data_IF_453808603375
#
_entry.id   IF_453808603375
#
_cell.length_a   1.000
_cell.length_b   1.000
_cell.length_c   1.000
_cell.angle_alpha   90.00
_cell.angle_beta   90.00
_cell.angle_gamma   90.00
#
_symmetry.space_group_name_H-M   'P 1'
#
loop_
_entity.id
_entity.type
_entity.pdbx_description
1 polymer ?
#
# COMPACT_ATOMS: atom_id res chain seq x y z
N UNK A 1 -2.34 -25.35 -0.55
CA UNK A 1 -1.49 -24.84 -0.74
C UNK A 1 -1.05 -24.48 -2.00
N UNK A 2 -0.86 -23.45 -3.12
CA UNK A 2 -0.32 -23.18 -4.08
C UNK A 2 1.09 -23.44 -4.11
N UNK A 3 1.51 -24.39 -4.60
CA UNK A 3 3.32 -24.59 -4.86
C UNK A 3 3.77 -23.04 -5.07
N UNK A 4 3.57 -22.36 -6.06
CA UNK A 4 4.20 -22.21 -6.70
C UNK A 4 4.05 -19.95 -5.99
N UNK A 5 3.08 -20.46 -4.74
CA UNK A 5 2.83 -18.84 -3.79
C UNK A 5 4.16 -18.31 -3.76
N UNK A 6 3.77 -16.84 -3.56
CA UNK A 6 4.79 -15.76 -3.40
C UNK A 6 4.37 -14.60 -2.38
N UNK A 7 5.66 -14.74 -1.29
CA UNK A 7 4.30 -13.32 -0.34
C UNK A 7 4.93 -12.18 -1.23
N UNK A 8 3.67 -10.97 -0.48
CA UNK A 8 4.10 -9.96 -1.13
C UNK A 8 5.31 -8.89 -0.42
N UNK A 9 5.98 -9.40 0.50
CA UNK A 9 7.09 -9.11 1.11
C UNK A 9 7.44 -10.00 2.44
N UNK A 10 8.68 -9.60 2.22
CA UNK A 10 9.35 -10.84 3.05
C UNK A 10 9.50 -10.16 4.27
N UNK A 11 8.50 -9.16 4.68
CA UNK A 11 7.65 -9.07 5.94
C UNK A 11 6.34 -9.62 6.11
N UNK A 12 5.87 -9.61 5.14
CA UNK A 12 4.74 -10.94 5.06
C UNK A 12 4.46 -12.17 4.60
N UNK A 13 4.91 -13.42 5.43
CA UNK A 13 5.16 -13.85 4.58
C UNK A 13 3.84 -15.17 4.14
N UNK A 14 3.63 -15.86 3.65
CA UNK A 14 2.01 -16.86 3.31
C UNK A 14 1.76 -17.35 4.82
N UNK A 15 0.38 -16.55 4.85
CA UNK A 15 0.01 -17.28 6.33
C UNK A 15 -1.52 -17.49 6.33
N UNK A 16 -2.40 -18.70 6.45
CA UNK A 16 -3.83 -18.64 6.46
C UNK A 16 -4.44 -18.34 7.17
N UNK A 17 -3.51 -17.20 8.50
CA UNK A 17 -4.36 -16.50 9.15
C UNK A 17 -4.26 -15.00 8.61
N UNK A 18 -4.72 -14.42 9.36
CA UNK A 18 -5.52 -12.88 8.49
C UNK A 18 -4.23 -11.85 9.45
N UNK A 19 -3.65 -10.65 8.50
CA UNK A 19 -2.19 -9.88 9.62
C UNK A 19 -3.39 -8.81 9.58
N UNK A 20 -3.18 -9.12 11.24
CA UNK A 20 -3.85 -7.57 12.22
C UNK A 20 -2.60 -6.72 12.52
N UNK A 21 -2.99 -5.37 12.60
CA UNK A 21 -1.82 -4.30 13.05
C UNK A 21 -2.82 -2.57 13.28
N UNK A 22 -2.58 -1.93 14.13
CA UNK A 22 -3.48 -1.34 14.80
C UNK A 22 -2.95 -0.04 13.71
N UNK A 23 -1.88 -0.25 13.18
CA UNK A 23 -1.00 0.77 11.94
C UNK A 23 -0.80 0.16 10.49
N UNK A 24 -0.80 0.49 9.62
CA UNK A 24 0.24 0.84 8.53
C UNK A 24 0.55 -0.12 8.29
N UNK A 25 1.12 -1.43 7.82
CA UNK A 25 2.17 -2.50 7.52
C UNK A 25 3.24 -1.59 6.74
N UNK A 26 4.44 -1.73 7.31
CA UNK A 26 5.38 -0.76 6.53
C UNK A 26 5.49 -1.04 4.82
N UNK A 27 5.21 -2.40 4.51
CA UNK A 27 5.30 -2.88 2.92
C UNK A 27 4.26 -1.68 2.02
N UNK A 28 2.61 -1.75 2.38
CA UNK A 28 1.94 -0.76 2.22
C UNK A 28 2.76 1.08 1.84
N UNK A 29 3.38 1.31 3.63
CA UNK A 29 3.47 2.34 3.59
C UNK A 29 4.20 2.89 2.79
N UNK A 30 5.51 2.21 2.38
CA UNK A 30 6.47 2.45 1.18
C UNK A 30 6.24 2.41 -0.05
N UNK A 31 4.45 1.86 -0.40
CA UNK A 31 4.18 1.91 -1.53
C UNK A 31 3.81 3.62 -2.06
N UNK A 32 3.51 4.40 -1.13
CA UNK A 32 3.38 6.06 -0.84
C UNK A 32 4.70 6.37 -1.82
N UNK A 33 4.14 8.05 -2.52
CA UNK A 33 5.25 8.71 -2.70
C UNK A 33 5.63 9.31 -1.49
N UNK A 34 7.24 9.69 -1.92
CA UNK A 34 7.89 10.61 -0.82
C UNK A 34 8.30 11.74 -1.57
N UNK A 35 8.58 12.96 -0.28
CA UNK A 35 9.52 13.77 -0.39
C UNK A 35 8.69 14.72 -1.62
N UNK A 36 9.42 15.25 -2.43
CA UNK A 36 8.57 16.28 -3.35
C UNK A 36 7.76 15.61 -4.08
N UNK A 37 7.43 14.12 -4.10
CA UNK A 37 6.21 13.75 -5.36
C UNK A 37 5.12 13.32 -4.38
N UNK A 38 4.89 13.38 -3.38
CA UNK A 38 4.01 13.01 -1.75
C UNK A 38 3.55 14.52 -2.20
N UNK A 39 4.73 15.76 -2.19
CA UNK A 39 3.62 16.77 -1.58
C UNK A 39 2.76 17.33 -3.07
N UNK A 40 3.43 17.20 -4.23
CA UNK A 40 2.74 17.46 -5.24
C UNK A 40 1.38 16.38 -5.34
N UNK A 41 0.98 15.09 -4.95
CA UNK A 41 -0.30 14.35 -4.65
C UNK A 41 -0.60 15.41 -3.82
N UNK A 42 -0.75 15.69 -2.70
CA UNK A 42 -0.94 16.06 -1.62
C UNK A 42 -1.96 17.31 -1.69
N UNK A 43 -1.07 18.59 -2.19
CA UNK A 43 -1.56 19.57 -3.59
C UNK A 43 -2.61 19.70 -4.20
N UNK A 44 -2.16 18.54 -5.26
CA UNK A 44 -2.87 18.04 -6.37
C UNK A 44 -4.45 18.09 -6.00
N UNK A 45 -4.46 16.98 -5.21
CA UNK A 45 -5.67 16.18 -4.84
C UNK A 45 -6.40 16.39 -3.44
N UNK A 46 -6.05 17.30 -2.58
CA UNK A 46 -6.54 17.82 -1.57
C UNK A 46 -6.72 16.90 -0.51
N UNK A 47 -5.57 15.65 -0.80
CA UNK A 47 -5.57 14.66 0.19
C UNK A 47 -4.75 15.16 1.91
N UNK A 48 -5.21 14.62 2.73
CA UNK A 48 -4.50 14.66 3.91
C UNK A 48 -3.65 13.74 4.44
N UNK A 49 -2.08 14.23 4.55
CA UNK A 49 -1.28 13.42 4.57
C UNK A 49 -1.30 12.61 5.91
N UNK A 50 -2.12 12.47 6.29
CA UNK A 50 -2.51 11.60 7.62
C UNK A 50 -3.08 10.31 7.83
N UNK A 51 -3.77 10.92 6.24
CA UNK A 51 -4.69 9.10 5.88
C UNK A 51 -3.96 8.42 4.90
N UNK A 52 -3.13 7.78 5.80
CA UNK A 52 -2.42 6.78 5.09
C UNK A 52 -2.97 6.21 3.63
N UNK A 53 -4.18 5.65 4.17
CA UNK A 53 -4.77 4.39 3.44
C UNK A 53 -5.29 5.60 2.37
N UNK A 54 -5.93 6.35 2.31
CA UNK A 54 -6.52 7.61 1.26
C UNK A 54 -5.39 7.86 0.18
N UNK A 55 -3.98 7.69 1.04
CA UNK A 55 -3.15 8.21 0.21
C UNK A 55 -2.37 7.37 -0.85
N UNK A 56 -2.60 6.00 -0.24
CA UNK A 56 -2.55 4.91 -0.84
C UNK A 56 -3.70 4.39 -1.65
N UNK A 57 -4.69 4.82 -1.68
CA UNK A 57 -5.72 4.04 -2.49
C UNK A 57 -5.89 5.63 -3.94
N UNK A 58 -5.29 6.54 -3.90
CA UNK A 58 -5.65 7.32 -4.52
C UNK A 58 -4.01 7.47 -5.30
N UNK A 59 -3.18 7.19 -5.07
CA UNK A 59 -2.08 7.63 -5.53
C UNK A 59 -0.93 5.78 -6.07
N UNK A 60 -1.48 5.14 -5.54
CA UNK A 60 -0.99 4.02 -5.26
C UNK A 60 -1.92 2.95 -6.34
N UNK A 61 -2.91 3.33 -7.23
CA UNK A 61 -3.90 2.44 -8.12
C UNK A 61 -3.05 1.35 -9.13
N UNK A 62 -2.31 2.00 -9.75
CA UNK A 62 -0.87 1.30 -10.39
C UNK A 62 0.58 1.50 -9.75
N UNK A 63 0.86 0.58 -9.06
CA UNK A 63 1.79 0.57 -7.86
C UNK A 63 3.17 -0.22 -8.44
N UNK A 64 4.35 0.46 -8.31
CA UNK A 64 5.74 0.16 -8.05
C UNK A 64 5.95 -1.72 -7.95
N UNK A 65 5.85 -2.33 -8.98
CA UNK A 65 6.45 -3.71 -8.75
C UNK A 65 4.99 -4.84 -9.49
N UNK A 66 4.92 -5.72 -8.51
CA UNK A 66 3.67 -6.90 -9.15
C UNK A 66 2.36 -6.96 -8.32
N UNK A 67 2.33 -6.04 -7.87
CA UNK A 67 1.04 -5.23 -7.02
C UNK A 67 -0.31 -4.63 -7.56
N UNK A 68 -1.26 -4.59 -7.22
CA UNK A 68 -2.11 -3.87 -8.18
C UNK A 68 -3.34 -3.44 -6.32
N UNK A 69 -3.90 -2.36 -6.26
CA UNK A 69 -4.47 -1.94 -4.98
C UNK A 69 -6.10 -2.27 -5.59
N UNK A 70 -7.18 -2.93 -5.97
CA UNK A 70 -8.74 -2.49 -5.82
C UNK A 70 -9.22 -2.47 -4.74
N UNK A 71 -10.11 -1.74 -4.76
CA UNK A 71 -11.44 -1.00 -3.74
C UNK A 71 -11.77 -2.40 -3.63
N UNK A 72 -12.54 -2.93 -2.96
CA UNK A 72 -13.28 -3.69 -3.06
C UNK A 72 -15.22 -2.91 -2.96
N UNK A 73 -16.00 -3.87 -3.47
CA UNK A 73 -17.00 -3.65 -4.07
C UNK A 73 -18.21 -4.69 -3.37
#
# INVERSE_FOLDING_TARGET
ARPDAKHVSLTLPLSSTPYHSPTMFPFFDGLIPEGWLLSVALDNWKLDPKDRMGLLGVACRDTIGAVTLEGME
#
